data_IF_541109706608
#
_entry.id   IF_541109706608
#
_cell.length_a   1.000
_cell.length_b   1.000
_cell.length_c   1.000
_cell.angle_alpha   90.00
_cell.angle_beta   90.00
_cell.angle_gamma   90.00
#
_symmetry.space_group_name_H-M   'P 1'
#
loop_
_entity.id
_entity.type
_entity.pdbx_description
1 polymer ?
#
# COMPACT_ATOMS: atom_id res chain seq x y z
N UNK A 1 1.63 -28.20 4.61
CA UNK A 1 -0.10 -26.86 4.70
C UNK A 1 -0.39 -26.92 3.32
N UNK A 2 -1.48 -26.97 3.10
CA UNK A 2 -2.02 -25.93 1.67
C UNK A 2 -2.35 -24.79 1.82
N UNK A 3 -1.09 -23.56 2.18
CA UNK A 3 -1.71 -22.55 2.25
C UNK A 3 -1.97 -21.99 0.87
N UNK A 4 -3.34 -22.37 -0.11
CA UNK A 4 -3.88 -21.96 -0.83
C UNK A 4 -4.41 -20.31 -0.50
N UNK A 5 -4.36 -19.48 -1.26
CA UNK A 5 -4.55 -17.91 -0.74
C UNK A 5 -5.98 -17.91 -1.44
N UNK A 6 -6.81 -17.72 -1.16
CA UNK A 6 -8.79 -17.89 -1.48
C UNK A 6 -8.77 -16.53 -1.54
N UNK A 7 -8.34 -15.38 -1.24
CA UNK A 7 -8.91 -14.46 -1.48
C UNK A 7 -7.90 -13.08 -0.80
N UNK A 8 -8.15 -11.77 -1.54
CA UNK A 8 -7.23 -10.63 -1.31
C UNK A 8 -7.35 -10.24 -0.03
N UNK A 9 -8.50 -11.02 1.17
CA UNK A 9 -8.25 -10.78 2.57
C UNK A 9 -7.46 -11.47 3.34
N UNK A 10 -7.24 -12.35 3.14
CA UNK A 10 -6.02 -13.48 3.05
C UNK A 10 -5.13 -12.77 2.68
N UNK A 11 -4.64 -12.50 1.28
CA UNK A 11 -3.28 -12.11 1.18
C UNK A 11 -2.82 -11.04 1.53
N UNK A 12 -4.08 -9.91 2.06
CA UNK A 12 -3.56 -8.62 2.85
C UNK A 12 -3.37 -9.23 4.58
N UNK A 13 -3.77 -10.15 4.87
CA UNK A 13 -3.93 -10.89 6.17
C UNK A 13 -2.41 -11.30 6.52
N UNK A 14 -1.84 -11.95 5.60
CA UNK A 14 -0.66 -12.49 5.38
C UNK A 14 0.40 -11.39 5.36
N UNK A 15 0.48 -10.39 4.43
CA UNK A 15 1.34 -9.16 4.06
C UNK A 15 1.05 -7.94 5.51
N UNK A 16 0.12 -8.12 6.24
CA UNK A 16 -0.19 -7.33 7.52
C UNK A 16 1.23 -7.31 8.23
N UNK A 17 2.06 -7.91 8.72
CA UNK A 17 3.48 -7.43 9.17
C UNK A 17 4.15 -6.33 8.74
N UNK A 18 4.10 -7.14 7.41
CA UNK A 18 5.47 -5.80 6.53
C UNK A 18 4.53 -4.41 5.92
N UNK A 19 2.82 -5.12 6.11
CA UNK A 19 2.38 -3.23 5.99
C UNK A 19 2.39 -2.63 6.82
N UNK A 20 2.27 -3.11 8.19
CA UNK A 20 2.31 -2.73 9.88
C UNK A 20 4.21 -2.28 10.23
N UNK A 21 5.01 -2.94 9.52
CA UNK A 21 6.74 -2.11 9.58
C UNK A 21 6.56 -1.20 8.85
N UNK A 22 5.89 -1.09 7.41
CA UNK A 22 6.47 0.03 7.09
C UNK A 22 5.25 1.12 6.95
N UNK A 23 4.23 0.93 7.81
CA UNK A 23 3.53 2.07 8.20
C UNK A 23 4.34 2.72 9.82
N UNK A 24 4.69 1.91 10.62
CA UNK A 24 5.95 2.83 11.25
C UNK A 24 7.10 3.13 10.80
N UNK A 25 7.51 2.98 10.09
CA UNK A 25 8.48 3.24 9.26
C UNK A 25 8.34 4.70 8.93
N UNK A 26 6.99 5.03 7.87
CA UNK A 26 6.07 6.42 7.67
C UNK A 26 6.43 7.10 8.58
N UNK A 27 5.72 6.55 10.22
CA UNK A 27 5.28 7.43 10.97
C UNK A 27 6.45 7.75 11.97
N UNK A 28 7.32 7.53 11.60
CA UNK A 28 8.76 7.90 12.16
C UNK A 28 9.04 8.55 11.55
N UNK A 29 8.92 9.16 9.84
CA UNK A 29 9.06 10.32 9.32
C UNK A 29 8.01 11.29 9.11
N UNK A 30 7.35 10.92 10.11
CA UNK A 30 6.24 11.91 10.23
C UNK A 30 5.06 12.25 8.88
N UNK A 31 5.04 11.20 8.22
CA UNK A 31 3.76 10.63 7.49
C UNK A 31 2.68 10.01 8.25
N UNK A 32 2.32 11.27 9.34
CA UNK A 32 1.44 9.65 10.06
C UNK A 32 0.15 9.67 10.06
N UNK A 33 -0.81 10.36 8.46
CA UNK A 33 -2.04 10.25 8.57
C UNK A 33 -2.30 8.73 7.90
N UNK A 34 -1.08 7.98 7.25
CA UNK A 34 -0.87 6.88 6.65
C UNK A 34 -1.12 5.78 7.30
N UNK A 35 -2.27 4.93 6.75
CA UNK A 35 -2.40 3.32 6.77
C UNK A 35 -1.80 2.56 6.26
N UNK A 36 -2.24 0.97 6.81
CA UNK A 36 -1.95 -0.14 6.33
C UNK A 36 -2.49 0.03 4.53
N UNK A 37 -3.48 0.26 4.55
CA UNK A 37 -4.69 -0.08 3.90
C UNK A 37 -4.46 1.58 2.56
N UNK A 38 -3.74 2.21 2.60
CA UNK A 38 -3.05 3.29 1.81
C UNK A 38 -1.90 3.04 0.89
N UNK A 39 -0.93 1.91 2.18
CA UNK A 39 0.16 0.91 1.20
C UNK A 39 -0.34 0.07 0.61
N UNK A 40 -1.47 -0.55 1.11
CA UNK A 40 -1.85 -1.55 0.36
C UNK A 40 -1.76 -1.42 -1.51
N UNK A 41 -3.05 -0.26 -0.98
CA UNK A 41 -3.47 0.70 -2.58
C UNK A 41 -2.62 0.42 -3.11
N UNK A 42 -1.57 2.05 -2.65
CA UNK A 42 -0.38 2.10 -3.38
C UNK A 42 0.57 0.63 -4.17
N UNK A 43 0.46 -0.23 -3.54
CA UNK A 43 1.67 -1.17 -4.17
C UNK A 43 0.40 -2.11 -4.96
N UNK A 44 -0.64 -1.88 -4.94
CA UNK A 44 -1.70 -2.71 -5.97
C UNK A 44 -1.53 -1.96 -7.12
N UNK A 45 -1.85 -0.61 -6.66
CA UNK A 45 -1.82 0.50 -8.18
C UNK A 45 -0.19 0.64 -8.89
N UNK A 46 0.99 0.14 -8.25
CA UNK A 46 2.05 0.69 -9.24
C UNK A 46 3.28 0.02 -9.30
N UNK A 47 2.80 -1.14 -8.54
CA UNK A 47 3.86 -2.46 -8.17
C UNK A 47 3.11 -3.91 -9.06
N UNK A 48 2.06 -3.99 -8.51
CA UNK A 48 1.32 -5.53 -8.85
C UNK A 48 0.22 -4.99 -9.99
N UNK A 49 -0.18 -4.24 -9.94
CA UNK A 49 -0.83 -4.53 -11.07
C UNK A 49 -0.81 -4.84 -12.26
N UNK A 50 0.56 -5.15 -12.88
CA UNK A 50 0.99 -5.68 -13.99
C UNK A 50 2.15 -6.85 -14.11
N UNK A 51 2.18 -6.89 -12.59
CA UNK A 51 3.41 -8.47 -12.37
C UNK A 51 2.52 -9.48 -12.46
N UNK A 52 3.31 -10.62 -12.79
CA UNK A 52 3.18 -12.08 -12.54
C UNK A 52 4.08 -13.15 -11.85
N UNK A 53 3.52 -14.09 -11.02
CA UNK A 53 4.31 -14.75 -10.70
C UNK A 53 4.73 -14.24 -9.47
N UNK A 54 3.74 -13.44 -8.40
CA UNK A 54 4.57 -12.89 -7.38
C UNK A 54 3.64 -13.95 -5.87
N UNK A 55 5.00 -13.89 -5.66
CA UNK A 55 5.55 -15.09 -4.22
C UNK A 55 4.98 -13.99 -2.90
N UNK A 56 4.62 -14.67 -1.81
CA UNK A 56 4.29 -13.16 -0.52
C UNK A 56 5.30 -13.07 -0.43
N UNK A 57 6.82 -13.72 -0.34
CA UNK A 57 8.05 -12.76 0.09
C UNK A 57 8.18 -12.01 -1.21
N UNK A 58 8.36 -11.70 -1.80
CA UNK A 58 8.38 -10.81 -3.59
C UNK A 58 7.41 -9.56 -3.14
N UNK A 59 5.94 -9.95 -2.83
CA UNK A 59 5.37 -9.04 -1.61
C UNK A 59 5.70 -8.49 -0.77
N UNK A 60 6.00 -9.04 0.04
CA UNK A 60 6.47 -8.64 1.42
C UNK A 60 7.53 -7.50 1.12
N UNK A 61 9.15 -7.98 0.27
CA UNK A 61 9.61 -7.46 0.09
C UNK A 61 9.73 -6.05 -0.35
N UNK A 62 8.84 -6.15 -1.50
CA UNK A 62 8.06 -4.84 -2.18
C UNK A 62 7.74 -3.75 -1.06
N UNK A 63 7.08 -4.50 -0.19
CA UNK A 63 6.39 -3.80 1.01
C UNK A 63 7.52 -2.58 1.59
N UNK A 64 8.50 -3.63 1.98
CA UNK A 64 9.66 -3.38 3.18
C UNK A 64 10.92 -2.42 2.44
N UNK A 65 11.14 -2.77 1.19
CA UNK A 65 11.65 -1.82 0.39
C UNK A 65 11.61 -0.65 -0.62
N UNK A 66 10.17 -0.35 -0.74
CA UNK A 66 9.76 0.49 -1.13
C UNK A 66 10.14 1.90 -0.44
N UNK A 67 10.36 2.97 -0.92
CA UNK A 67 10.98 4.30 -0.68
C UNK A 67 9.44 5.18 -0.22
N UNK A 68 9.42 5.43 0.77
CA UNK A 68 8.57 6.23 1.94
C UNK A 68 8.22 7.46 0.92
N UNK A 69 9.11 7.83 -0.16
CA UNK A 69 8.46 9.64 -0.40
C UNK A 69 7.46 9.11 -1.88
N UNK A 70 8.01 7.96 -2.25
CA UNK A 70 6.72 7.62 -3.46
C UNK A 70 5.41 7.22 -2.99
N UNK A 71 5.24 6.39 -1.49
CA UNK A 71 4.34 6.36 -1.02
C UNK A 71 3.66 7.29 -0.74
N UNK A 72 4.37 8.20 0.19
CA UNK A 72 4.17 9.84 0.25
C UNK A 72 3.27 10.57 -0.85
N UNK A 73 3.98 10.52 -1.84
CA UNK A 73 3.60 11.72 -2.90
C UNK A 73 2.28 10.73 -3.42
N UNK A 74 2.07 9.38 -3.93
CA UNK A 74 1.05 8.92 -4.20
C UNK A 74 -0.14 9.30 -3.30
N UNK A 75 -0.03 8.82 -2.24
CA UNK A 75 -1.35 9.55 -1.17
C UNK A 75 -1.72 11.37 -1.27
N UNK A 76 -0.69 11.91 -1.49
CA UNK A 76 -0.59 13.41 -1.40
C UNK A 76 -1.36 13.97 -2.13
N UNK A 77 -0.83 13.03 -3.74
CA UNK A 77 -1.99 12.92 -5.05
C UNK A 77 -3.04 12.58 -5.32
N UNK A 78 -3.60 11.71 -4.43
CA UNK A 78 -5.11 10.85 -4.73
C UNK A 78 -5.72 12.14 -3.43
N UNK A 79 -4.96 12.43 -2.41
CA UNK A 79 -5.66 13.42 -1.35
C UNK A 79 -6.36 14.74 -2.33
N UNK A 80 -5.46 15.33 -2.94
CA UNK A 80 -5.39 16.67 -3.63
C UNK A 80 -6.70 16.84 -4.75
N UNK A 81 -6.77 15.18 -5.70
CA UNK A 81 -7.63 14.90 -6.38
C UNK A 81 -9.17 14.24 -5.94
N UNK A 82 -9.51 14.02 -4.81
CA UNK A 82 -10.14 13.35 -3.80
C UNK A 82 -10.98 14.94 -3.61
N UNK A 83 -9.99 16.19 -3.29
CA UNK A 83 -11.03 17.75 -3.36
C UNK A 83 -11.41 18.03 -4.25
N UNK A 84 -10.79 18.35 -5.73
CA UNK A 84 -11.13 18.48 -6.59
C UNK A 84 -12.07 18.00 -7.16
N UNK A 85 -12.32 17.07 -7.04
CA UNK A 85 -14.21 15.86 -7.30
C UNK A 85 -15.08 17.14 -7.00
N UNK A 86 -15.03 17.16 -5.44
CA UNK A 86 -16.01 17.75 -4.44
C UNK A 86 -15.80 18.91 -4.59
N UNK A 87 -15.44 19.99 -5.28
CA UNK A 87 -15.39 21.79 -6.11
C UNK A 87 -15.80 21.70 -6.92
N UNK A 88 -16.31 20.46 -8.03
CA UNK A 88 -16.91 20.65 -9.18
C UNK A 88 -18.25 20.18 -9.00
N UNK A 89 -18.61 19.62 -8.13
CA UNK A 89 -20.44 19.54 -7.79
C UNK A 89 -21.33 20.71 -6.90
N UNK A 90 -20.50 21.79 -6.97
CA UNK A 90 -20.77 22.72 -6.25
C UNK A 90 -21.45 24.11 -7.48
#
# INVERSE_FOLDING_TARGET
MNNEIKSLKDLYRLLLPALRSKKKEMHELKHLYTTEEDIWNYMKDNTWQNATNLTLSDMADDILNTENDEIAAFLARRILESRIDSDEEV
#
